data_IF_497376283694
#
_entry.id   IF_497376283694
#
_cell.length_a   1.000
_cell.length_b   1.000
_cell.length_c   1.000
_cell.angle_alpha   90.00
_cell.angle_beta   90.00
_cell.angle_gamma   90.00
#
_symmetry.space_group_name_H-M   'P 1'
#
loop_
_entity.id
_entity.type
_entity.pdbx_description
1 polymer ?
#
# COMPACT_ATOMS: atom_id res chain seq x y z
N UNK A 1 -39.41 10.86 -67.76
CA UNK A 1 -38.95 10.59 -67.26
C UNK A 1 -37.52 10.48 -66.71
N UNK A 2 -36.83 11.27 -67.71
CA UNK A 2 -35.28 11.87 -67.40
C UNK A 2 -35.04 12.65 -66.14
N UNK A 3 -36.07 13.14 -65.07
CA UNK A 3 -36.01 13.91 -63.80
C UNK A 3 -35.78 13.70 -62.71
N UNK A 4 -36.70 12.45 -62.51
CA UNK A 4 -36.91 11.49 -61.77
C UNK A 4 -35.17 10.73 -61.05
N UNK A 5 -34.86 10.47 -62.76
CA UNK A 5 -33.66 9.66 -62.44
C UNK A 5 -32.28 10.52 -61.92
N UNK A 6 -32.37 11.47 -62.16
CA UNK A 6 -31.62 12.48 -61.65
C UNK A 6 -31.83 12.92 -59.94
N UNK A 7 -32.39 12.97 -59.49
CA UNK A 7 -33.28 12.90 -58.10
C UNK A 7 -32.79 11.62 -57.81
N UNK A 8 -33.34 10.78 -57.74
CA UNK A 8 -32.44 9.06 -57.25
C UNK A 8 -30.93 9.55 -57.53
N UNK A 9 -30.58 9.47 -58.24
CA UNK A 9 -29.05 9.99 -58.33
C UNK A 9 -27.83 10.32 -57.43
N UNK A 10 -28.36 11.76 -57.49
CA UNK A 10 -28.37 12.50 -55.87
C UNK A 10 -28.80 11.90 -54.80
N UNK A 11 -29.65 10.90 -54.54
CA UNK A 11 -29.67 10.41 -52.95
C UNK A 11 -28.81 9.25 -53.26
N UNK A 12 -29.06 8.51 -54.19
CA UNK A 12 -27.50 7.58 -53.99
C UNK A 12 -26.56 7.91 -53.66
N UNK A 13 -25.52 8.83 -54.18
CA UNK A 13 -24.54 9.84 -53.97
C UNK A 13 -24.74 10.36 -52.49
N UNK A 14 -25.21 10.86 -52.31
CA UNK A 14 -25.45 11.61 -50.69
C UNK A 14 -25.23 10.15 -49.80
N UNK A 15 -26.04 8.77 -50.14
CA UNK A 15 -26.35 7.72 -48.94
C UNK A 15 -24.86 7.35 -48.93
N UNK A 16 -24.39 6.92 -49.85
CA UNK A 16 -22.67 6.72 -50.16
C UNK A 16 -21.94 7.70 -49.45
N UNK A 17 -22.06 8.72 -49.49
CA UNK A 17 -20.94 9.39 -49.12
C UNK A 17 -21.14 9.63 -47.27
N UNK A 18 -22.24 9.59 -46.89
CA UNK A 18 -22.77 9.39 -45.44
C UNK A 18 -22.33 8.00 -45.16
N UNK A 19 -22.56 7.54 -45.43
CA UNK A 19 -21.97 5.87 -45.12
C UNK A 19 -20.07 5.50 -44.91
N UNK A 20 -19.43 6.17 -46.06
CA UNK A 20 -18.75 6.46 -46.10
C UNK A 20 -18.27 6.94 -44.95
N UNK A 21 -18.06 8.74 -44.75
CA UNK A 21 -18.04 9.32 -43.92
C UNK A 21 -18.63 8.57 -42.17
N UNK A 22 -19.65 7.76 -42.23
CA UNK A 22 -19.96 6.85 -41.14
C UNK A 22 -18.57 5.96 -40.60
N UNK A 23 -18.32 5.30 -41.69
CA UNK A 23 -17.08 4.43 -41.35
C UNK A 23 -16.28 4.87 -41.72
N UNK A 24 -15.38 6.07 -41.65
CA UNK A 24 -13.99 7.25 -41.06
C UNK A 24 -14.63 7.56 -40.37
N UNK A 25 -15.53 7.96 -39.47
CA UNK A 25 -15.78 8.67 -38.11
C UNK A 25 -15.31 7.29 -37.32
N UNK A 26 -16.36 6.09 -37.62
CA UNK A 26 -16.19 4.99 -36.62
C UNK A 26 -15.02 4.12 -36.96
N UNK A 27 -13.84 4.50 -37.54
CA UNK A 27 -12.34 3.99 -37.78
C UNK A 27 -11.51 4.97 -37.49
N UNK A 28 -11.89 6.27 -36.99
CA UNK A 28 -11.13 6.91 -36.78
C UNK A 28 -11.08 7.21 -35.15
N UNK A 29 -12.46 6.89 -34.78
CA UNK A 29 -12.65 6.55 -33.55
C UNK A 29 -12.26 5.58 -32.86
N UNK A 30 -11.57 4.61 -32.96
CA UNK A 30 -10.77 3.08 -32.66
C UNK A 30 -10.24 3.74 -31.78
N UNK A 31 -10.01 3.76 -29.97
CA UNK A 31 -8.89 3.78 -29.30
C UNK A 31 -7.96 2.25 -29.76
N UNK A 32 -6.98 3.01 -29.84
CA UNK A 32 -5.65 2.66 -30.08
C UNK A 32 -5.56 1.77 -28.52
N UNK A 33 -5.68 0.35 -28.60
CA UNK A 33 -5.53 -0.35 -27.66
C UNK A 33 -3.43 -0.04 -27.08
N UNK A 34 -2.52 0.63 -26.91
CA UNK A 34 -1.48 1.47 -26.90
C UNK A 34 -1.47 0.74 -24.90
N UNK A 35 -0.49 -0.36 -24.98
CA UNK A 35 -0.10 -0.61 -23.84
C UNK A 35 0.52 0.14 -23.09
N UNK A 36 0.16 0.43 -21.77
CA UNK A 36 0.96 1.82 -21.51
C UNK A 36 1.97 1.41 -20.62
N UNK A 37 3.32 1.92 -21.42
CA UNK A 37 4.39 1.20 -20.73
C UNK A 37 5.14 1.95 -19.60
N UNK A 38 3.53 3.22 -18.84
CA UNK A 38 4.23 3.51 -17.76
C UNK A 38 2.91 3.47 -16.61
N UNK A 39 3.26 2.32 -16.40
CA UNK A 39 2.34 2.27 -15.02
C UNK A 39 2.89 2.78 -13.46
N UNK A 40 2.20 3.79 -12.73
CA UNK A 40 2.69 4.59 -11.78
C UNK A 40 2.26 4.31 -10.05
N UNK A 41 0.88 3.40 -10.37
CA UNK A 41 0.96 3.53 -8.90
C UNK A 41 -0.17 1.90 -8.91
N UNK A 42 -0.77 1.34 -7.83
CA UNK A 42 -1.03 0.35 -7.90
C UNK A 42 -2.50 0.13 -8.80
N UNK A 43 -3.30 1.13 -8.67
CA UNK A 43 -4.46 0.38 -9.40
C UNK A 43 -3.80 0.28 -11.23
N UNK A 44 -3.29 1.39 -11.76
CA UNK A 44 -2.80 0.77 -13.19
C UNK A 44 -1.89 -0.38 -13.12
N UNK A 45 -1.37 -0.59 -12.01
CA UNK A 45 -0.79 -1.88 -12.14
C UNK A 45 -2.40 -2.98 -12.63
N UNK A 46 -3.19 -3.28 -11.67
CA UNK A 46 -3.87 -4.06 -11.14
C UNK A 46 -5.31 -3.91 -12.54
N UNK A 47 -5.12 -2.80 -12.75
CA UNK A 47 -6.27 -2.44 -14.34
C UNK A 47 -5.45 -2.76 -15.29
N UNK A 48 -3.97 -3.15 -15.47
CA UNK A 48 -3.36 -3.66 -16.25
C UNK A 48 -3.07 -5.00 -16.39
N UNK A 49 -4.12 -5.48 -15.14
CA UNK A 49 -3.60 -7.23 -15.50
C UNK A 49 -2.59 -7.69 -14.94
N UNK A 50 -1.79 -7.29 -14.33
CA UNK A 50 -0.74 -7.72 -13.67
C UNK A 50 -0.72 -8.35 -12.59
N UNK A 51 0.33 -9.52 -12.06
CA UNK A 51 -0.18 -10.45 -10.96
C UNK A 51 0.29 -9.18 -9.85
N UNK A 52 -1.23 -9.59 -8.88
CA UNK A 52 -1.71 -8.93 -7.83
C UNK A 52 -1.15 -10.00 -6.88
N UNK A 53 -0.51 -9.53 -5.41
CA UNK A 53 0.01 -10.32 -4.32
C UNK A 53 -1.18 -10.01 -3.59
N UNK A 54 -2.25 -10.77 -2.76
CA UNK A 54 -3.16 -10.50 -1.97
C UNK A 54 -2.63 -11.05 -0.81
N UNK A 55 -1.60 -10.48 -0.22
CA UNK A 55 -0.65 -10.02 1.27
C UNK A 55 -1.96 -8.75 1.47
N UNK A 56 -2.05 -8.66 2.72
CA UNK A 56 -1.84 -7.03 3.36
C UNK A 56 -0.63 -6.24 4.01
N UNK A 57 -0.93 -5.08 3.65
CA UNK A 57 -1.34 -4.27 2.31
C UNK A 57 -1.02 -4.96 0.87
N UNK A 58 -2.18 -4.81 -0.30
CA UNK A 58 -1.84 -5.98 -1.66
C UNK A 58 -0.99 -5.15 -2.32
N UNK A 59 -0.23 -6.19 -3.00
CA UNK A 59 1.57 -5.48 -3.91
C UNK A 59 0.62 -6.14 -5.37
N UNK A 60 0.95 -4.99 -6.19
CA UNK A 60 1.01 -5.61 -7.64
C UNK A 60 2.49 -5.14 -8.40
N UNK A 61 2.70 -6.70 -9.36
CA UNK A 61 4.21 -6.72 -9.46
C UNK A 61 4.04 -6.25 -11.12
N UNK A 62 4.59 -4.97 -11.45
CA UNK A 62 4.78 -5.16 -12.91
C UNK A 62 5.89 -5.50 -13.80
N UNK A 63 6.36 -5.50 -15.02
CA UNK A 63 6.58 -6.66 -15.90
C UNK A 63 8.16 -6.12 -16.02
N UNK A 64 8.72 -4.94 -15.69
CA UNK A 64 9.69 -4.88 -15.07
C UNK A 64 10.18 -4.94 -13.75
N UNK A 65 10.04 -5.63 -13.09
CA UNK A 65 9.87 -5.82 -11.45
C UNK A 65 9.25 -4.90 -10.81
N UNK A 66 8.88 -4.23 -10.64
CA UNK A 66 8.79 -2.91 -9.79
C UNK A 66 7.20 -3.31 -9.10
N UNK A 67 7.14 -3.22 -8.21
CA UNK A 67 6.10 -3.77 -6.92
C UNK A 67 5.82 -1.94 -6.50
N UNK A 68 3.67 -2.33 -6.82
CA UNK A 68 3.27 -1.23 -6.34
C UNK A 68 2.16 -1.54 -5.04
N UNK A 69 2.65 -1.07 -3.84
CA UNK A 69 1.48 -1.09 -3.13
C UNK A 69 0.37 -0.60 -2.81
N UNK A 70 -0.43 -1.53 -2.59
CA UNK A 70 -1.68 -0.42 -2.70
C UNK A 70 -1.64 0.46 -1.70
N UNK A 71 -1.77 1.95 -1.50
CA UNK A 71 -2.05 3.08 -0.44
C UNK A 71 -3.26 2.72 0.15
N UNK A 72 -2.94 2.39 1.22
CA UNK A 72 -4.31 1.99 2.52
C UNK A 72 -3.79 3.51 2.81
N UNK A 73 -4.97 4.38 2.92
CA UNK A 73 -5.28 5.39 3.58
C UNK A 73 -5.31 5.38 4.94
N UNK A 74 -4.52 4.54 5.84
CA UNK A 74 -4.11 4.32 6.99
C UNK A 74 -2.24 4.61 6.91
N UNK A 75 -2.22 5.96 7.41
CA UNK A 75 -0.92 5.59 8.01
C UNK A 75 -1.18 4.49 9.32
N UNK A 76 -0.48 4.17 8.80
CA UNK A 76 -0.39 2.21 9.78
C UNK A 76 -0.70 2.70 11.43
N UNK A 77 -2.07 2.79 12.32
CA UNK A 77 -2.23 3.11 13.30
C UNK A 77 -1.80 1.93 14.13
N UNK A 78 -0.82 1.20 13.96
CA UNK A 78 0.44 0.58 14.19
C UNK A 78 1.14 1.54 15.20
N UNK A 79 0.85 1.71 16.48
CA UNK A 79 1.09 2.54 17.14
C UNK A 79 2.80 1.64 17.67
N UNK A 80 3.87 2.00 17.19
CA UNK A 80 5.05 0.94 17.55
C UNK A 80 5.73 2.15 18.20
N UNK A 81 6.82 0.99 19.32
CA UNK A 81 7.45 1.69 19.84
C UNK A 81 8.43 2.73 19.63
N UNK A 82 8.43 3.73 20.43
CA UNK A 82 9.13 4.65 19.84
C UNK A 82 10.45 5.39 20.70
N UNK A 83 11.50 5.43 20.12
CA UNK A 83 12.31 5.74 20.98
C UNK A 83 12.78 7.53 20.84
N UNK A 84 13.02 7.56 21.78
CA UNK A 84 13.72 9.51 21.66
C UNK A 84 14.76 9.95 22.81
N UNK A 85 15.74 10.92 22.78
CA UNK A 85 16.64 11.57 23.27
C UNK A 85 18.00 10.79 23.23
N UNK A 86 17.92 10.25 22.09
CA UNK A 86 19.60 9.38 21.88
C UNK A 86 19.30 8.11 22.44
N UNK A 87 18.03 7.62 23.45
CA UNK A 87 18.03 5.95 23.29
C UNK A 87 17.54 4.79 22.42
N UNK A 88 17.87 3.64 21.97
CA UNK A 88 17.35 3.21 20.94
C UNK A 88 16.88 1.83 21.77
N UNK A 89 15.71 1.52 20.74
CA UNK A 89 15.02 0.10 21.11
C UNK A 89 16.00 -1.07 20.49
N UNK A 90 16.54 -2.24 21.19
CA UNK A 90 16.99 -3.50 20.89
C UNK A 90 15.75 -4.91 21.88
N UNK A 91 17.69 -5.84 21.45
CA UNK A 91 16.65 -7.03 21.77
C UNK A 91 15.73 -8.13 21.36
N UNK A 92 15.76 -9.00 21.20
CA UNK A 92 15.40 -10.18 20.32
C UNK A 92 13.38 -9.98 19.98
N UNK A 93 13.53 -9.28 20.96
CA UNK A 93 11.78 -8.87 21.54
C UNK A 93 11.59 -7.65 21.45
N UNK A 94 12.62 -6.60 21.23
CA UNK A 94 12.47 -5.11 20.84
C UNK A 94 11.79 -4.62 22.56
N UNK A 95 12.61 -5.96 23.66
CA UNK A 95 12.40 -5.58 25.44
C UNK A 95 13.41 -4.53 25.87
N UNK A 96 14.28 -3.95 25.23
CA UNK A 96 15.39 -3.66 25.46
C UNK A 96 15.70 -2.03 25.10
N UNK A 97 15.35 -0.94 26.52
CA UNK A 97 15.33 0.49 26.12
C UNK A 97 16.99 1.15 26.56
N UNK A 98 17.66 1.38 26.09
CA UNK A 98 18.94 1.69 26.63
C UNK A 98 19.89 2.67 25.36
N UNK A 99 20.97 3.47 25.83
CA UNK A 99 21.65 4.08 24.78
C UNK A 99 22.91 3.46 23.64
N UNK A 100 22.52 1.85 23.85
CA UNK A 100 23.23 1.35 23.13
C UNK A 100 22.54 0.71 21.71
N UNK A 101 22.97 1.12 20.40
CA UNK A 101 22.66 0.86 19.37
C UNK A 101 22.19 -0.57 19.23
N UNK A 102 21.21 -0.83 18.87
CA UNK A 102 21.30 -2.57 18.73
C UNK A 102 21.75 -3.40 19.45
N UNK A 103 21.20 -3.12 21.08
CA UNK A 103 21.31 -3.77 21.79
C UNK A 103 20.70 -5.49 21.80
N UNK A 104 21.57 -6.24 22.25
CA UNK A 104 21.38 -7.87 22.22
C UNK A 104 20.81 -8.02 23.61
N UNK A 105 19.60 -9.16 23.50
CA UNK A 105 19.53 -9.74 24.51
C UNK A 105 19.66 -11.10 23.87
N UNK A 106 19.56 -12.17 25.14
CA UNK A 106 19.07 -13.67 24.81
C UNK A 106 17.68 -13.88 24.21
N UNK A 107 17.11 -14.86 22.88
CA UNK A 107 16.11 -15.27 22.16
C UNK A 107 15.36 -15.96 23.32
N UNK A 108 14.60 -15.52 24.61
CA UNK A 108 14.15 -16.24 25.29
C UNK A 108 12.55 -15.26 24.95
N UNK A 109 11.62 -16.21 24.86
CA UNK A 109 10.20 -16.37 24.63
C UNK A 109 8.79 -15.51 25.97
N UNK A 110 8.90 -14.37 25.90
CA UNK A 110 8.22 -13.90 27.22
C UNK A 110 7.04 -13.37 26.63
N UNK A 111 5.63 -13.79 26.87
CA UNK A 111 4.27 -12.97 26.31
C UNK A 111 4.52 -11.31 26.79
N UNK A 112 4.71 -10.75 28.27
CA UNK A 112 4.95 -9.54 28.64
C UNK A 112 5.53 -8.57 27.32
N UNK A 113 6.94 -9.45 26.84
CA UNK A 113 7.33 -8.27 25.88
C UNK A 113 6.98 -7.86 24.60
N UNK A 114 5.52 -8.37 24.76
CA UNK A 114 3.96 -7.86 23.82
C UNK A 114 3.85 -6.14 24.09
N UNK A 115 3.95 -5.89 25.68
CA UNK A 115 3.74 -4.80 26.02
C UNK A 115 4.60 -3.69 25.71
N UNK A 116 5.70 -4.02 24.68
CA UNK A 116 6.53 -3.05 24.77
C UNK A 116 6.30 -2.80 23.22
N UNK A 117 5.16 -3.74 22.57
CA UNK A 117 5.47 -2.75 21.36
C UNK A 117 4.55 -1.44 20.99
N UNK A 118 4.20 -0.94 21.67
CA UNK A 118 3.80 0.31 22.07
C UNK A 118 4.04 1.40 22.70
N UNK A 119 4.95 0.61 23.79
CA UNK A 119 5.96 1.72 24.41
C UNK A 119 6.52 2.82 24.29
N UNK A 120 7.10 3.54 25.03
CA UNK A 120 7.95 5.18 24.28
C UNK A 120 9.32 4.69 25.67
N UNK A 121 10.01 4.80 24.82
CA UNK A 121 11.66 4.48 24.95
C UNK A 121 12.60 5.96 25.07
N UNK A 122 13.01 6.40 26.48
CA UNK A 122 13.41 7.53 26.56
C UNK A 122 14.19 8.02 27.85
N UNK A 123 15.23 8.89 27.61
CA UNK A 123 15.84 9.16 29.10
C UNK A 123 14.77 9.71 30.65
N UNK A 124 15.32 8.87 31.18
CA UNK A 124 14.34 9.11 32.72
C UNK A 124 15.26 10.19 33.47
N UNK A 125 14.43 10.58 34.78
CA UNK A 125 14.75 11.74 35.46
C UNK A 125 16.18 11.50 36.04
N UNK A 126 16.71 10.29 35.81
CA UNK A 126 18.00 9.88 36.56
C UNK A 126 18.79 10.05 35.53
N UNK A 127 18.62 10.00 34.14
CA UNK A 127 19.52 10.51 33.16
C UNK A 127 19.49 9.37 32.19
N UNK A 128 19.53 7.98 32.79
CA UNK A 128 19.35 7.01 32.17
C UNK A 128 18.15 6.58 30.98
N UNK A 129 18.75 5.53 29.88
CA UNK A 129 17.84 5.33 28.99
C UNK A 129 16.91 4.35 29.73
N UNK A 130 15.46 4.51 29.60
CA UNK A 130 14.41 3.31 30.35
C UNK A 130 13.48 3.38 29.37
N UNK A 131 12.39 2.76 29.64
CA UNK A 131 10.87 2.36 29.46
C UNK A 131 10.15 3.26 30.11
N UNK A 132 9.58 4.31 29.42
CA UNK A 132 8.89 5.39 30.09
C UNK A 132 7.44 4.46 30.71
N UNK A 133 7.10 4.74 32.72
CA UNK A 133 6.29 4.08 32.97
C UNK A 133 4.70 4.78 32.80
N UNK A 134 4.23 4.47 31.71
CA UNK A 134 2.81 5.13 31.63
C UNK A 134 1.96 3.90 31.78
N UNK A 135 1.12 4.21 32.51
CA UNK A 135 -0.56 3.81 33.20
C UNK A 135 -0.69 2.58 32.29
N UNK A 136 -1.11 2.39 30.44
CA UNK A 136 -1.20 1.20 29.87
C UNK A 136 0.24 0.45 29.83
N UNK A 137 1.16 0.61 30.11
CA UNK A 137 2.79 -0.36 29.88
C UNK A 137 2.75 -0.74 31.19
N UNK A 138 2.46 -0.28 32.43
CA UNK A 138 2.55 -0.72 33.56
C UNK A 138 1.04 -1.85 33.98
N UNK A 139 0.15 -1.27 32.73
CA UNK A 139 -1.06 -2.46 33.09
C UNK A 139 -0.69 -3.75 32.38
N UNK A 140 -0.22 -3.60 31.38
CA UNK A 140 0.31 -4.55 30.31
C UNK A 140 1.00 -5.53 31.07
N UNK A 141 2.04 -4.81 31.45
CA UNK A 141 2.89 -5.98 32.29
C UNK A 141 2.61 -6.60 33.80
N UNK A 142 1.90 -5.77 34.07
CA UNK A 142 1.42 -6.69 35.28
C UNK A 142 0.37 -7.61 35.18
N UNK A 143 -0.33 -7.81 34.24
CA UNK A 143 -0.88 -9.28 33.20
C UNK A 143 -0.48 -10.36 34.15
N UNK A 144 -1.26 -11.16 34.79
CA UNK A 144 -0.53 -12.26 34.92
C UNK A 144 -0.60 -13.02 33.67
N UNK A 145 0.59 -13.10 33.24
CA UNK A 145 0.96 -13.46 31.16
C UNK A 145 0.72 -15.23 31.46
N UNK A 146 1.50 -16.13 32.19
CA UNK A 146 1.74 -17.31 32.60
C UNK A 146 0.31 -17.83 32.98
N UNK A 147 -1.24 -17.45 33.40
CA UNK A 147 -2.36 -17.68 33.75
C UNK A 147 -3.03 -18.25 31.94
N UNK A 148 -2.63 -17.42 30.70
CA UNK A 148 -2.97 -17.61 29.15
C UNK A 148 -2.32 -18.26 28.41
N UNK A 149 -1.11 -18.85 29.34
CA UNK A 149 0.00 -19.76 28.32
C UNK A 149 -0.34 -20.97 28.78
N UNK A 150 -1.45 -21.57 29.35
CA UNK A 150 -1.85 -23.16 29.03
C UNK A 150 -2.51 -23.35 28.80
#
# INVERSE_FOLDING_TARGET
MQEKNKMVVWIIVGAVVLAALGLWLYWSQKPSAETPLFVSNFEECAAAGYSVMESYPRQCRAPDGTLYTEETGNDDGEVKAVATGGCFIGGCSSQICSDVPDAVSTCEYRSEYACYGNARCGRQANGECGWIETPELLQCLSFDWDSLSK
#
